data_IF_256666618182
#
_entry.id   IF_256666618182
#
_cell.length_a   1.000
_cell.length_b   1.000
_cell.length_c   1.000
_cell.angle_alpha   90.00
_cell.angle_beta   90.00
_cell.angle_gamma   90.00
#
_symmetry.space_group_name_H-M   'P 1'
#
loop_
_entity.id
_entity.type
_entity.pdbx_description
1 polymer ?
#
# COMPACT_ATOMS: atom_id res chain seq x y z
N UNK A 1 -8.50 -8.41 23.01
CA UNK A 1 -9.60 -9.31 23.51
C UNK A 1 -10.55 -9.97 22.36
N UNK A 2 -10.55 -8.53 21.72
CA UNK A 2 -11.90 -9.59 20.39
C UNK A 2 -11.36 -11.23 19.70
N UNK A 3 -9.99 -10.55 19.18
CA UNK A 3 -9.40 -11.58 19.00
C UNK A 3 -9.14 -13.28 19.63
N UNK A 4 -9.12 -12.58 20.64
CA UNK A 4 -9.05 -14.29 21.76
C UNK A 4 -10.51 -14.77 22.36
N UNK A 5 -11.41 -13.65 22.34
CA UNK A 5 -12.32 -14.18 22.48
C UNK A 5 -13.22 -15.08 21.36
N UNK A 6 -12.83 -14.40 19.89
CA UNK A 6 -13.47 -15.06 18.97
C UNK A 6 -12.53 -16.35 18.49
N UNK A 7 -11.10 -16.37 18.87
CA UNK A 7 -10.48 -17.95 18.84
C UNK A 7 -11.27 -18.70 19.83
N UNK A 8 -11.28 -18.39 20.72
CA UNK A 8 -11.92 -19.47 22.43
C UNK A 8 -12.83 -19.99 20.97
N UNK A 9 -13.80 -19.41 21.31
CA UNK A 9 -15.08 -19.37 20.23
C UNK A 9 -15.36 -20.11 19.38
N UNK A 10 -13.91 -19.98 18.54
CA UNK A 10 -13.98 -21.23 16.87
C UNK A 10 -13.20 -22.67 18.10
N UNK A 11 -12.30 -22.48 19.26
CA UNK A 11 -11.77 -23.25 19.60
C UNK A 11 -12.81 -24.80 20.78
N UNK A 12 -13.51 -23.82 20.97
CA UNK A 12 -14.51 -24.44 22.05
C UNK A 12 -15.06 -25.47 21.84
N UNK A 13 -15.92 -26.02 20.77
CA UNK A 13 -16.57 -27.18 19.94
C UNK A 13 -15.56 -28.28 20.26
N UNK A 14 -14.33 -28.00 19.49
CA UNK A 14 -13.21 -28.85 19.20
C UNK A 14 -12.81 -29.58 20.11
N UNK A 15 -12.89 -28.69 21.58
CA UNK A 15 -12.33 -29.07 23.21
C UNK A 15 -13.75 -30.23 23.80
N UNK A 16 -14.60 -29.32 23.19
CA UNK A 16 -15.53 -30.68 23.78
C UNK A 16 -16.18 -31.73 23.09
N UNK A 17 -15.63 -31.71 22.40
CA UNK A 17 -15.68 -32.60 20.92
C UNK A 17 -17.24 -33.05 20.99
N UNK A 18 -18.09 -31.52 20.84
CA UNK A 18 -19.45 -31.61 20.38
C UNK A 18 -19.61 -30.87 19.00
N UNK A 19 -19.58 -31.92 17.98
CA UNK A 19 -19.84 -31.95 16.91
C UNK A 19 -21.13 -30.77 17.11
N UNK A 20 -20.97 -29.85 16.32
CA UNK A 20 -22.20 -28.35 16.19
C UNK A 20 -23.86 -29.11 15.30
N UNK A 21 -24.46 -29.31 16.38
CA UNK A 21 -26.02 -29.57 15.89
C UNK A 21 -25.91 -29.11 14.76
N UNK A 22 -26.60 -29.42 13.60
CA UNK A 22 -27.27 -29.17 12.55
C UNK A 22 -26.80 -27.79 12.29
N UNK A 23 -25.67 -28.12 11.25
CA UNK A 23 -24.97 -27.14 10.47
C UNK A 23 -26.32 -26.66 9.67
N UNK A 24 -26.70 -25.06 9.47
CA UNK A 24 -27.74 -25.02 8.46
C UNK A 24 -26.95 -24.44 7.43
N UNK A 25 -27.41 -24.55 5.69
CA UNK A 25 -26.46 -24.28 4.54
C UNK A 25 -26.09 -22.72 5.04
N UNK A 26 -26.36 -21.86 5.66
CA UNK A 26 -25.50 -20.49 5.53
C UNK A 26 -25.72 -20.24 7.12
N UNK A 27 -24.57 -19.84 7.94
CA UNK A 27 -23.96 -19.62 9.25
C UNK A 27 -24.75 -18.59 9.05
N UNK A 28 -25.11 -17.92 10.42
CA UNK A 28 -25.74 -16.47 10.61
C UNK A 28 -24.39 -15.76 10.46
N UNK A 29 -24.74 -14.64 10.60
CA UNK A 29 -23.91 -13.34 10.23
C UNK A 29 -22.74 -13.19 11.49
N UNK A 30 -23.14 -13.11 12.49
CA UNK A 30 -22.48 -13.27 13.52
C UNK A 30 -21.40 -13.48 13.33
N UNK A 31 -21.79 -15.48 13.00
CA UNK A 31 -20.51 -16.61 13.43
C UNK A 31 -19.76 -15.86 12.22
N UNK A 32 -20.14 -15.80 11.12
CA UNK A 32 -19.13 -15.40 10.18
C UNK A 32 -18.00 -14.55 10.82
N UNK A 33 -18.61 -13.17 11.54
CA UNK A 33 -17.62 -12.23 11.61
C UNK A 33 -16.67 -12.96 12.84
N UNK A 34 -17.28 -13.79 13.73
CA UNK A 34 -16.65 -14.44 14.61
C UNK A 34 -15.42 -14.95 13.65
N UNK A 35 -16.16 -16.00 13.21
CA UNK A 35 -14.17 -16.57 12.33
C UNK A 35 -13.79 -15.30 11.62
N UNK A 36 -13.87 -14.57 11.43
CA UNK A 36 -13.12 -13.62 10.68
C UNK A 36 -11.83 -13.25 11.24
N UNK A 37 -12.02 -13.20 13.10
CA UNK A 37 -11.43 -12.70 13.83
C UNK A 37 -10.87 -14.03 14.83
N UNK A 38 -10.68 -15.36 14.28
CA UNK A 38 -10.51 -16.40 15.07
C UNK A 38 -8.74 -16.64 13.95
N UNK A 39 -7.90 -16.56 15.58
CA UNK A 39 -6.35 -16.66 15.06
C UNK A 39 -6.26 -17.90 14.63
N UNK A 40 -6.55 -19.21 15.08
CA UNK A 40 -6.64 -20.43 14.53
C UNK A 40 -7.16 -20.57 13.19
N UNK A 41 -8.70 -19.92 12.40
CA UNK A 41 -8.79 -20.35 11.09
C UNK A 41 -8.31 -19.04 10.51
N UNK A 42 -8.09 -18.41 10.59
CA UNK A 42 -6.82 -17.55 9.72
C UNK A 42 -5.27 -18.02 9.47
N UNK A 43 -4.83 -18.79 10.62
CA UNK A 43 -3.50 -19.39 10.75
C UNK A 43 -3.72 -20.31 9.86
N UNK A 44 -4.59 -21.47 9.67
CA UNK A 44 -5.09 -22.49 8.81
C UNK A 44 -5.25 -22.18 7.23
N UNK A 45 -5.41 -20.87 7.50
CA UNK A 45 -5.75 -20.56 5.82
C UNK A 45 -4.44 -19.66 5.72
N UNK A 46 -3.86 -19.09 6.60
CA UNK A 46 -2.38 -18.71 5.70
C UNK A 46 -1.21 -19.69 5.45
N UNK A 47 -1.81 -20.47 6.76
CA UNK A 47 -0.78 -21.91 5.99
C UNK A 47 -1.13 -23.26 4.70
N UNK A 48 -2.06 -22.65 4.71
CA UNK A 48 -2.96 -23.81 3.71
C UNK A 48 -2.58 -23.15 2.16
N UNK A 49 -1.92 -23.81 1.72
CA UNK A 49 -1.63 -23.24 -0.28
C UNK A 49 -2.26 -23.55 -0.77
N UNK A 50 -3.44 -22.81 -1.47
CA UNK A 50 -4.02 -23.49 -3.06
C UNK A 50 -3.35 -22.72 -4.24
N UNK A 51 -3.10 -23.74 -5.01
CA UNK A 51 -3.02 -23.60 -6.70
C UNK A 51 -3.69 -22.08 -6.72
N UNK A 52 -3.70 -21.42 -7.53
CA UNK A 52 -4.19 -20.60 -8.44
C UNK A 52 -3.78 -21.03 -9.38
N UNK A 53 -5.83 -20.75 -10.31
CA UNK A 53 -5.99 -20.99 -11.52
C UNK A 53 -5.42 -20.04 -12.66
N UNK A 54 -4.87 -18.78 -12.10
CA UNK A 54 -4.86 -17.56 -12.88
C UNK A 54 -3.30 -17.95 -13.73
N UNK A 55 -2.48 -18.44 -12.80
CA UNK A 55 -0.51 -18.53 -13.33
C UNK A 55 -0.15 -17.67 -12.38
N UNK A 56 -0.76 -16.51 -12.10
CA UNK A 56 0.04 -14.80 -11.55
C UNK A 56 0.97 -15.35 -10.46
N UNK A 57 1.34 -16.58 -10.20
CA UNK A 57 2.17 -16.77 -8.26
C UNK A 57 3.30 -15.82 -8.74
N UNK A 58 4.59 -15.81 -9.53
CA UNK A 58 5.35 -15.18 -9.56
C UNK A 58 5.05 -13.77 -9.08
N UNK A 59 3.88 -13.06 -9.20
CA UNK A 59 3.28 -12.08 -8.63
C UNK A 59 3.13 -11.43 -7.36
N UNK A 60 2.85 -12.81 -6.88
CA UNK A 60 3.12 -12.91 -5.46
C UNK A 60 4.58 -13.22 -4.92
N UNK A 61 5.30 -13.18 -5.02
CA UNK A 61 6.58 -13.40 -5.04
C UNK A 61 7.62 -12.27 -4.92
N UNK A 62 7.38 -11.58 -5.82
CA UNK A 62 8.10 -10.02 -6.60
C UNK A 62 6.87 -9.35 -5.60
N UNK A 63 5.78 -9.35 -5.15
CA UNK A 63 5.62 -8.62 -4.39
C UNK A 63 5.93 -8.52 -3.02
N UNK A 64 6.22 -9.72 -2.06
CA UNK A 64 7.00 -10.15 -1.09
C UNK A 64 8.46 -9.64 -1.24
N UNK A 65 9.22 -9.77 -2.23
CA UNK A 65 10.87 -9.11 -2.10
C UNK A 65 10.76 -7.57 -2.37
N UNK A 66 9.72 -7.25 -3.33
CA UNK A 66 9.51 -5.49 -2.73
C UNK A 66 8.89 -4.80 -1.89
N UNK A 67 8.48 -5.77 -1.37
CA UNK A 67 7.59 -4.95 0.33
C UNK A 67 9.02 -5.21 1.14
N UNK A 68 9.71 -6.57 1.38
CA UNK A 68 11.23 -6.38 2.00
C UNK A 68 11.89 -5.14 1.81
N UNK A 69 12.13 -5.13 0.54
CA UNK A 69 12.98 -3.82 0.17
C UNK A 69 12.09 -2.50 0.20
N UNK A 70 11.02 -2.39 0.59
CA UNK A 70 11.12 -0.98 1.16
C UNK A 70 10.53 -1.07 2.56
N UNK A 71 10.15 -2.13 3.22
CA UNK A 71 10.71 -1.94 4.94
C UNK A 71 12.03 -1.66 5.39
N UNK A 72 13.24 -2.15 3.96
CA UNK A 72 14.68 -2.46 4.44
C UNK A 72 15.12 -0.34 4.18
N UNK A 73 14.36 -0.02 3.25
CA UNK A 73 14.63 1.21 2.26
C UNK A 73 14.47 2.31 3.84
N UNK A 74 12.99 2.09 4.10
CA UNK A 74 12.59 3.35 4.95
C UNK A 74 13.23 3.01 6.05
N UNK A 75 13.56 2.11 6.91
CA UNK A 75 14.30 1.28 8.23
C UNK A 75 15.40 2.17 8.10
N UNK A 76 16.49 1.84 6.99
CA UNK A 76 17.25 2.58 6.49
C UNK A 76 17.31 4.32 6.58
N UNK A 77 16.43 5.21 5.79
CA UNK A 77 16.15 6.31 6.18
C UNK A 77 16.15 6.66 7.99
N UNK A 78 15.22 6.19 8.35
CA UNK A 78 14.97 6.98 9.62
C UNK A 78 16.38 6.96 10.64
N UNK A 79 17.18 5.92 10.46
CA UNK A 79 18.57 5.59 10.89
C UNK A 79 19.53 6.58 10.55
N UNK A 80 19.91 6.38 8.97
CA UNK A 80 20.56 7.53 8.35
C UNK A 80 20.26 9.34 8.88
N UNK A 81 18.94 9.55 9.03
CA UNK A 81 18.31 10.39 9.55
C UNK A 81 18.49 10.98 11.17
N UNK A 82 19.01 10.05 11.78
CA UNK A 82 19.55 10.36 13.17
C UNK A 82 20.90 10.95 13.11
N UNK A 83 21.05 11.36 14.52
CA UNK A 83 22.56 11.71 14.94
C UNK A 83 23.47 10.65 14.32
N UNK A 84 24.45 11.10 13.80
CA UNK A 84 25.60 10.16 13.61
C UNK A 84 27.01 10.20 14.15
N UNK A 85 27.63 8.94 14.52
CA UNK A 85 29.05 9.25 15.55
C UNK A 85 29.99 8.76 14.38
N UNK A 86 29.63 8.53 13.51
CA UNK A 86 30.23 8.23 12.29
C UNK A 86 29.71 8.57 10.98
N UNK A 87 30.50 9.60 10.71
CA UNK A 87 30.33 10.72 9.23
C UNK A 87 30.55 9.45 7.77
N UNK A 88 31.79 9.48 7.64
CA UNK A 88 32.98 8.24 7.40
C UNK A 88 32.50 7.20 6.77
N UNK A 89 31.28 6.13 7.67
CA UNK A 89 30.55 4.84 7.24
C UNK A 89 29.82 5.46 6.37
N UNK A 90 29.13 6.25 6.50
CA UNK A 90 27.90 6.74 5.63
C UNK A 90 27.90 7.22 4.99
N UNK A 91 29.03 8.21 4.40
CA UNK A 91 29.58 8.96 3.05
C UNK A 91 30.25 8.17 2.52
N UNK A 92 30.67 6.61 3.17
CA UNK A 92 31.32 5.20 1.76
C UNK A 92 30.42 4.54 1.37
N UNK A 93 28.84 4.46 2.30
CA UNK A 93 27.81 3.73 2.03
C UNK A 93 27.58 4.35 0.97
N UNK A 94 26.83 5.90 0.68
CA UNK A 94 26.27 6.61 -0.24
C UNK A 94 27.08 6.04 -1.94
N UNK A 95 28.77 6.22 -1.45
CA UNK A 95 29.46 6.16 -2.76
C UNK A 95 29.33 4.85 -3.42
N UNK A 96 28.80 3.41 -2.74
CA UNK A 96 28.71 2.42 -3.33
C UNK A 96 27.53 1.94 -4.47
N UNK A 97 27.79 1.27 -5.41
CA UNK A 97 26.89 0.98 -6.11
C UNK A 97 25.90 -0.10 -5.80
N UNK A 98 25.89 -0.90 -4.56
CA UNK A 98 24.85 -2.01 -4.49
C UNK A 98 23.93 -1.35 -3.02
N UNK A 99 24.80 -0.23 -2.22
CA UNK A 99 23.64 0.78 -1.94
C UNK A 99 22.65 1.77 -2.50
N UNK A 100 23.03 1.86 -4.16
CA UNK A 100 21.83 2.87 -4.66
C UNK A 100 20.39 1.75 -4.74
N UNK A 101 20.51 0.66 -4.66
CA UNK A 101 18.94 -0.12 -4.59
C UNK A 101 18.57 0.54 -3.51
N UNK A 102 18.90 0.49 -2.76
CA UNK A 102 18.12 1.04 -1.96
C UNK A 102 17.91 2.57 -1.52
N UNK A 103 18.89 3.35 -1.83
CA UNK A 103 18.88 5.24 -1.81
C UNK A 103 17.54 5.54 -2.99
N UNK A 104 17.89 4.85 -4.12
CA UNK A 104 16.39 4.83 -4.74
C UNK A 104 15.24 4.32 -4.81
N UNK A 105 14.75 4.50 -3.48
CA UNK A 105 13.41 3.98 -2.80
C UNK A 105 12.46 4.16 -3.93
N UNK A 106 12.28 5.09 -4.25
CA UNK A 106 10.87 5.14 -5.20
C UNK A 106 10.72 4.24 -6.36
N UNK A 107 12.17 4.10 -6.84
CA UNK A 107 12.44 3.01 -8.18
C UNK A 107 11.54 1.61 -7.97
N UNK A 108 11.88 1.36 -6.36
CA UNK A 108 11.41 0.03 -5.90
C UNK A 108 9.89 0.03 -5.60
N UNK A 109 9.47 1.00 -5.43
CA UNK A 109 7.87 1.84 -5.58
C UNK A 109 7.16 1.28 -6.98
N UNK A 110 7.94 1.57 -7.73
CA UNK A 110 7.42 1.51 -9.20
C UNK A 110 7.48 -0.03 -9.44
N UNK A 111 7.89 -0.93 -9.00
CA UNK A 111 7.84 -2.48 -9.18
C UNK A 111 5.87 -2.31 -8.67
N UNK A 112 5.58 -1.69 -7.71
CA UNK A 112 4.29 -2.16 -7.05
C UNK A 112 3.45 -1.74 -7.79
N UNK A 113 3.39 0.06 -8.62
CA UNK A 113 2.79 0.53 -9.41
C UNK A 113 2.78 -0.17 -10.65
N UNK A 114 3.41 -1.02 -11.26
CA UNK A 114 3.19 -1.65 -12.17
C UNK A 114 2.73 -3.19 -12.55
N UNK A 115 2.77 -3.60 -11.00
CA UNK A 115 1.75 -4.99 -10.78
C UNK A 115 0.30 -4.18 -10.39
N UNK A 116 0.23 -3.47 -9.82
CA UNK A 116 -1.36 -3.34 -9.98
C UNK A 116 -1.09 -2.80 -10.93
N UNK A 117 -0.94 -1.84 -11.80
CA UNK A 117 -1.65 -1.11 -13.30
C UNK A 117 -1.47 -3.03 -13.83
N UNK A 118 -0.80 -3.82 -14.09
CA UNK A 118 -1.01 -5.05 -15.06
C UNK A 118 -2.25 -5.73 -14.67
N UNK A 119 -2.09 -6.02 -13.04
CA UNK A 119 -3.36 -6.68 -12.27
C UNK A 119 -4.71 -5.83 -12.79
N UNK A 120 -4.90 -4.47 -12.27
CA UNK A 120 -6.28 -4.33 -12.66
C UNK A 120 -6.44 -4.52 -14.25
N UNK A 121 -5.65 -3.71 -14.88
CA UNK A 121 -5.91 -4.16 -16.86
C UNK A 121 -6.24 -5.40 -17.01
N UNK A 122 -5.34 -6.79 -16.71
CA UNK A 122 -5.62 -8.32 -16.90
C UNK A 122 -7.09 -8.42 -16.36
N UNK A 123 -7.36 -8.35 -15.06
CA UNK A 123 -8.79 -8.77 -14.40
C UNK A 123 -10.12 -7.81 -15.21
N UNK A 124 -9.61 -6.58 -15.50
CA UNK A 124 -10.89 -6.05 -16.13
C UNK A 124 -11.27 -6.34 -17.63
N UNK A 125 -9.85 -6.44 -18.30
CA UNK A 125 -9.79 -7.12 -19.54
C UNK A 125 -10.77 -8.31 -19.95
N UNK A 126 -10.65 -9.19 -18.40
CA UNK A 126 -11.03 -10.65 -18.71
C UNK A 126 -12.54 -10.41 -18.31
N UNK A 127 -13.03 -9.66 -17.26
CA UNK A 127 -14.49 -9.01 -17.03
C UNK A 127 -15.25 -8.64 -18.20
N UNK A 128 -14.51 -7.53 -19.05
CA UNK A 128 -15.21 -7.19 -20.14
C UNK A 128 -15.27 -8.45 -20.94
N UNK A 129 -14.69 -9.26 -21.54
CA UNK A 129 -14.63 -10.24 -22.18
C UNK A 129 -15.81 -11.22 -21.63
N UNK A 130 -15.83 -11.21 -20.46
CA UNK A 130 -17.02 -12.13 -20.18
C UNK A 130 -18.17 -11.74 -20.08
N UNK A 131 -18.56 -10.49 -19.23
CA UNK A 131 -19.50 -9.83 -18.98
C UNK A 131 -20.03 -8.59 -19.92
N UNK A 132 -19.17 -8.34 -20.37
CA UNK A 132 -19.26 -6.71 -21.66
C UNK A 132 -19.63 -5.75 -20.64
N UNK A 133 -20.06 -5.77 -19.45
CA UNK A 133 -20.65 -4.51 -18.69
C UNK A 133 -20.13 -4.62 -17.81
N UNK A 134 -19.57 -3.67 -16.64
CA UNK A 134 -18.87 -3.27 -15.57
C UNK A 134 -19.62 -2.03 -14.67
N UNK A 135 -19.54 -2.36 -13.67
CA UNK A 135 -20.15 -1.22 -12.61
C UNK A 135 -19.16 -0.75 -11.91
N UNK A 136 -18.49 0.17 -12.56
CA UNK A 136 -17.79 1.00 -12.29
C UNK A 136 -17.32 1.59 -11.11
N UNK A 137 -18.52 2.40 -10.75
CA UNK A 137 -18.93 2.57 -9.69
C UNK A 137 -18.15 1.93 -8.45
N UNK A 138 -19.13 0.42 -8.44
CA UNK A 138 -19.49 -0.13 -7.32
C UNK A 138 -17.41 -1.07 -7.21
N UNK A 139 -16.94 -0.97 -8.45
CA UNK A 139 -15.02 -1.10 -8.36
C UNK A 139 -14.68 0.11 -7.63
N UNK A 140 -14.59 1.19 -7.76
CA UNK A 140 -14.21 2.32 -6.58
C UNK A 140 -14.25 1.97 -5.04
N UNK A 141 -15.83 1.84 -4.87
CA UNK A 141 -16.60 1.85 -3.49
C UNK A 141 -15.58 0.20 -3.05
N UNK A 142 -16.02 -0.74 -3.37
CA UNK A 142 -14.76 -2.00 -3.18
C UNK A 142 -13.27 -1.61 -2.98
N UNK A 143 -12.90 -0.87 -3.48
CA UNK A 143 -11.37 -0.92 -3.36
C UNK A 143 -11.16 0.27 -2.10
N UNK A 144 -12.40 1.44 -1.69
CA UNK A 144 -12.35 2.29 -0.61
C UNK A 144 -12.61 1.66 0.42
N UNK A 145 -13.73 0.66 -0.04
CA UNK A 145 -13.89 0.01 1.44
C UNK A 145 -12.47 -0.76 2.21
N UNK A 146 -12.16 -1.70 1.20
CA UNK A 146 -10.92 -2.54 1.41
C UNK A 146 -9.57 -2.48 1.94
N UNK A 147 -9.28 -0.88 1.94
CA UNK A 147 -8.49 -0.20 1.58
C UNK A 147 -8.56 0.98 2.90
N UNK A 148 -9.34 1.88 3.23
CA UNK A 148 -9.85 2.68 4.37
C UNK A 148 -9.83 2.80 5.13
N UNK A 149 -10.37 1.60 5.95
CA UNK A 149 -10.71 0.96 7.15
C UNK A 149 -9.37 1.09 8.13
N UNK A 150 -7.96 -0.46 6.94
CA UNK A 150 -7.00 -0.23 7.38
C UNK A 150 -6.32 0.70 7.64
N UNK A 151 -6.20 1.95 6.36
CA UNK A 151 -5.49 2.40 6.55
C UNK A 151 -5.98 3.74 7.92
N UNK A 152 -7.28 3.80 8.29
CA UNK A 152 -8.03 4.46 9.05
C UNK A 152 -7.53 3.79 10.56
N UNK A 153 -7.24 2.73 10.82
CA UNK A 153 -6.67 2.01 11.99
C UNK A 153 -4.91 2.20 12.01
N UNK A 154 -4.44 2.45 11.22
CA UNK A 154 -2.33 2.88 11.22
C UNK A 154 -3.02 4.49 11.38
N UNK A 155 -3.86 5.33 10.53
CA UNK A 155 -3.56 6.16 11.17
C UNK A 155 -4.06 6.81 12.58
N UNK A 156 -5.22 5.93 13.16
CA UNK A 156 -5.48 6.35 14.63
C UNK A 156 -4.10 5.83 14.97
N UNK A 157 -3.48 5.14 15.19
CA UNK A 157 -1.98 4.20 15.62
C UNK A 157 -1.21 5.66 15.57
N UNK A 158 -1.00 6.38 14.76
CA UNK A 158 0.14 7.19 14.61
C UNK A 158 -0.25 8.53 14.90
N UNK A 159 -1.37 8.87 15.47
CA UNK A 159 -1.71 10.18 15.83
C UNK A 159 -2.03 9.82 17.34
N UNK A 160 -1.99 8.86 17.87
CA UNK A 160 -2.34 8.55 19.48
C UNK A 160 -1.42 7.64 19.93
N UNK A 161 -2.00 6.18 19.65
CA UNK A 161 -0.90 5.39 20.25
C UNK A 161 0.86 5.10 20.11
N UNK A 162 1.37 5.54 19.25
CA UNK A 162 2.50 5.82 18.73
C UNK A 162 3.37 6.53 19.54
N UNK A 163 2.91 7.77 20.09
CA UNK A 163 3.66 8.70 20.81
C UNK A 163 3.82 8.20 22.51
N UNK A 164 3.30 7.22 22.53
CA UNK A 164 3.33 6.36 23.97
C UNK A 164 4.56 5.44 24.26
N UNK A 165 4.63 4.77 23.38
CA UNK A 165 5.61 3.47 22.86
C UNK A 165 7.20 4.14 23.20
N UNK A 166 7.99 4.93 23.21
CA UNK A 166 8.99 5.20 23.54
C UNK A 166 9.15 6.90 24.23
N UNK A 167 9.96 7.19 24.84
CA UNK A 167 10.76 8.50 25.48
C UNK A 167 12.14 9.23 24.78
N UNK A 168 12.29 10.48 25.15
CA UNK A 168 13.42 11.19 25.00
C UNK A 168 13.29 12.60 23.85
N UNK A 169 14.39 12.97 23.87
CA UNK A 169 14.42 14.33 23.02
C UNK A 169 13.93 14.37 21.41
N UNK A 170 14.51 12.99 21.08
CA UNK A 170 14.45 12.69 19.80
C UNK A 170 13.42 12.33 19.24
N UNK A 171 12.48 11.70 20.66
CA UNK A 171 11.25 10.84 19.97
C UNK A 171 10.14 11.85 19.94
N UNK A 172 10.21 12.71 20.90
CA UNK A 172 9.01 13.61 20.72
C UNK A 172 9.72 14.99 19.66
N UNK A 173 11.01 14.85 19.19
CA UNK A 173 10.94 15.95 17.66
C UNK A 173 10.63 14.97 16.60
N UNK A 174 10.44 13.42 16.56
CA UNK A 174 10.43 12.89 14.95
C UNK A 174 8.85 12.32 15.49
N UNK A 175 8.34 11.60 16.05
CA UNK A 175 7.49 10.57 16.36
C UNK A 175 6.13 11.87 16.94
N UNK A 176 6.48 13.03 17.54
CA UNK A 176 5.16 13.84 17.90
C UNK A 176 4.80 14.86 17.19
N UNK A 177 5.96 15.87 16.32
CA UNK A 177 6.03 16.13 15.12
C UNK A 177 4.85 15.36 14.38
N UNK A 178 5.25 13.96 13.92
CA UNK A 178 4.40 13.32 13.28
C UNK A 178 2.97 13.01 13.34
N UNK A 179 2.68 12.91 15.15
CA UNK A 179 1.88 12.53 15.40
C UNK A 179 0.78 13.84 14.99
N UNK A 180 1.45 15.07 15.24
CA UNK A 180 0.85 16.68 15.00
C UNK A 180 0.55 16.51 13.61
N UNK A 181 1.26 16.53 12.77
CA UNK A 181 1.11 16.39 11.40
C UNK A 181 0.00 15.47 10.97
N UNK A 182 -0.17 14.57 11.43
CA UNK A 182 -1.10 13.17 11.58
C UNK A 182 -2.62 13.67 11.75
N UNK A 183 -2.78 14.47 12.99
CA UNK A 183 -3.76 15.51 13.41
C UNK A 183 -3.83 16.47 13.00
N UNK A 184 -3.56 17.37 12.12
CA UNK A 184 -3.67 17.98 11.62
C UNK A 184 -4.56 17.42 10.32
N UNK A 185 -3.93 16.82 9.52
CA UNK A 185 -3.68 16.12 7.93
C UNK A 185 -4.79 14.98 7.79
N UNK A 186 -5.27 14.63 8.66
CA UNK A 186 -5.88 13.40 8.93
C UNK A 186 -7.04 13.00 7.76
N UNK A 187 -7.60 13.77 7.72
CA UNK A 187 -8.65 13.82 6.48
C UNK A 187 -8.23 14.06 4.93
N UNK A 188 -7.27 14.94 4.78
CA UNK A 188 -6.47 14.46 3.39
C UNK A 188 -5.97 12.85 2.90
N UNK A 189 -5.68 12.42 4.18
CA UNK A 189 -5.49 11.12 3.78
C UNK A 189 -6.74 10.07 3.80
N UNK A 190 -7.15 10.25 4.05
CA UNK A 190 -8.84 9.31 4.13
C UNK A 190 -9.53 9.69 2.77
N UNK A 191 -9.19 11.14 2.21
CA UNK A 191 -9.63 11.31 0.81
C UNK A 191 -8.31 11.04 -0.47
N UNK A 192 -7.48 10.28 0.24
CA UNK A 192 -5.89 10.38 -0.76
C UNK A 192 -6.08 11.26 -1.69
N UNK A 193 -5.77 12.59 -1.13
CA UNK A 193 -5.72 13.68 -1.86
C UNK A 193 -3.95 14.43 -0.64
N UNK A 194 -3.72 13.82 0.55
CA UNK A 194 -2.88 14.27 0.98
C UNK A 194 -0.92 14.36 0.39
N UNK A 195 -1.08 14.39 -1.00
CA UNK A 195 -0.04 14.72 -1.75
C UNK A 195 0.10 15.75 -2.16
N UNK A 196 -1.52 16.51 -2.05
CA UNK A 196 -1.91 17.83 -3.42
C UNK A 196 -1.93 18.84 -2.06
N UNK A 197 -2.65 18.61 -1.41
CA UNK A 197 -2.57 19.33 0.01
C UNK A 197 -1.90 19.21 1.01
N UNK A 198 -1.17 20.48 1.50
CA UNK A 198 -0.02 20.65 2.07
C UNK A 198 0.90 19.66 2.77
N UNK A 199 1.73 19.61 1.03
CA UNK A 199 2.67 18.90 1.16
C UNK A 199 3.72 18.76 1.84
N UNK A 200 4.10 19.51 2.70
CA UNK A 200 4.86 20.25 3.46
C UNK A 200 4.96 19.46 4.98
N UNK A 201 3.24 19.09 4.79
CA UNK A 201 2.84 18.34 6.16
C UNK A 201 2.27 17.52 6.19
N UNK A 202 3.06 16.19 4.96
CA UNK A 202 2.49 14.85 4.96
C UNK A 202 2.30 13.83 6.06
N UNK A 203 1.68 13.35 6.45
CA UNK A 203 1.12 12.77 7.62
C UNK A 203 1.16 10.91 7.11
N UNK A 204 2.15 10.44 7.82
CA UNK A 204 2.87 9.42 7.29
C UNK A 204 3.84 9.37 6.00
N UNK A 205 4.73 9.51 5.84
CA UNK A 205 5.64 9.77 5.08
C UNK A 205 5.46 8.71 4.09
N UNK A 206 5.66 7.29 4.00
CA UNK A 206 4.98 6.77 3.59
C UNK A 206 3.48 6.57 2.20
N UNK A 207 2.77 7.38 2.87
CA UNK A 207 1.56 7.71 2.68
C UNK A 207 1.19 8.11 0.83
N UNK A 208 2.34 8.91 0.03
CA UNK A 208 2.12 9.32 -0.65
C UNK A 208 1.75 8.48 -2.00
N UNK A 209 2.60 6.77 -1.62
CA UNK A 209 2.50 5.82 -2.17
C UNK A 209 0.73 5.03 -2.48
N UNK A 210 -0.22 5.31 -0.96
CA UNK A 210 -1.24 4.90 -1.20
C UNK A 210 -2.37 5.60 -2.14
N UNK A 211 -2.19 7.18 -1.76
CA UNK A 211 -2.80 8.24 -2.32
C UNK A 211 -2.09 7.96 -3.93
N UNK A 212 -0.93 8.07 -4.94
CA UNK A 212 -0.68 7.71 -6.40
C UNK A 212 -1.53 6.31 -6.86
N UNK A 213 -1.43 4.90 -5.72
CA UNK A 213 -2.05 4.07 -6.22
C UNK A 213 -3.66 4.09 -6.61
N UNK A 214 -4.14 4.58 -5.84
CA UNK A 214 -5.41 4.90 -5.38
C UNK A 214 -6.02 5.57 -7.22
N UNK A 215 -4.80 7.56 -6.77
CA UNK A 215 -5.44 7.96 -7.99
C UNK A 215 -5.32 7.26 -9.37
N UNK A 216 -4.01 6.77 -9.45
CA UNK A 216 -3.95 5.55 -10.57
C UNK A 216 -4.99 4.26 -11.25
N UNK A 217 -5.70 3.87 -9.78
CA UNK A 217 -6.42 2.86 -9.85
C UNK A 217 -8.27 3.90 -10.71
N UNK A 218 -8.19 5.12 -9.84
CA UNK A 218 -9.41 5.89 -10.66
C UNK A 218 -9.19 5.92 -12.19
N UNK A 219 -7.87 6.39 -12.36
CA UNK A 219 -7.82 6.30 -14.17
C UNK A 219 -7.83 5.20 -14.89
N UNK A 220 -7.42 4.32 -14.28
CA UNK A 220 -7.41 2.79 -15.15
C UNK A 220 -8.73 2.07 -15.67
N UNK A 221 -9.78 2.05 -14.72
CA UNK A 221 -11.03 1.86 -15.44
C UNK A 221 -11.30 2.11 -17.17
N UNK A 222 -11.74 3.73 -16.99
CA UNK A 222 -11.39 4.87 -18.50
C UNK A 222 -10.93 3.77 -19.39
N UNK A 223 -9.23 3.72 -19.08
CA UNK A 223 -8.51 3.71 -20.19
C UNK A 223 -8.65 2.12 -20.51
N UNK A 224 -8.72 1.41 -19.76
CA UNK A 224 -9.07 0.07 -19.72
C UNK A 224 -9.94 0.00 -20.78
N UNK A 225 -11.67 0.29 -20.70
CA UNK A 225 -12.84 0.88 -21.22
C UNK A 225 -11.91 0.94 -22.92
N UNK A 226 -11.69 1.98 -22.69
CA UNK A 226 -10.89 2.02 -24.54
C UNK A 226 -10.61 1.93 -24.80
N UNK A 227 -9.58 0.92 -24.21
CA UNK A 227 -8.15 -0.31 -25.20
C UNK A 227 -9.38 -1.61 -25.20
N UNK A 228 -10.40 -2.02 -24.85
CA UNK A 228 -11.23 -2.79 -25.01
C UNK A 228 -12.02 -2.30 -26.34
N UNK A 229 -12.68 -1.52 -26.10
CA UNK A 229 -13.99 -1.02 -27.21
C UNK A 229 -13.38 -0.25 -28.26
N UNK A 230 -11.84 0.24 -28.32
CA UNK A 230 -11.52 1.19 -29.55
C UNK A 230 -10.17 1.07 -29.18
N UNK A 231 -9.46 0.05 -29.47
CA UNK A 231 -7.92 -0.17 -28.92
C UNK A 231 -7.16 0.96 -29.78
N UNK A 232 -7.25 1.34 -30.49
CA UNK A 232 -6.54 2.57 -31.54
C UNK A 232 -6.44 3.73 -31.08
N UNK A 233 -7.76 4.67 -30.53
CA UNK A 233 -7.73 5.30 -29.14
C UNK A 233 -7.15 5.29 -27.98
N UNK A 234 -7.46 3.84 -27.31
CA UNK A 234 -6.76 3.32 -26.32
C UNK A 234 -5.30 3.14 -26.10
N UNK A 235 -4.67 3.22 -27.47
CA UNK A 235 -3.21 2.91 -27.42
C UNK A 235 -2.37 4.09 -27.15
N UNK A 236 -3.35 5.10 -28.35
CA UNK A 236 -3.01 6.74 -28.80
C UNK A 236 -2.79 7.73 -27.42
N UNK A 237 -3.79 7.29 -26.22
CA UNK A 237 -3.93 8.06 -25.08
C UNK A 237 -3.02 7.28 -24.55
N UNK A 238 -2.80 6.08 -23.94
CA UNK A 238 -1.43 5.78 -23.19
C UNK A 238 -0.32 6.11 -23.83
N UNK A 239 0.32 6.02 -24.96
CA UNK A 239 1.46 6.86 -25.90
C UNK A 239 0.93 8.37 -25.28
N UNK A 240 0.43 9.08 -25.51
CA UNK A 240 0.00 10.39 -24.69
C UNK A 240 0.44 10.79 -23.67
N UNK A 241 -0.34 10.06 -22.41
CA UNK A 241 -0.32 10.12 -21.29
C UNK A 241 1.29 9.66 -20.95
N UNK A 242 2.16 8.94 -21.89
CA UNK A 242 3.58 8.27 -21.36
C UNK A 242 4.40 9.24 -21.34
N UNK A 243 4.31 9.99 -22.90
CA UNK A 243 5.12 10.65 -23.56
C UNK A 243 5.13 12.32 -22.64
N UNK A 244 3.60 12.69 -22.23
CA UNK A 244 3.65 13.56 -21.04
C UNK A 244 4.00 13.62 -19.70
N UNK A 245 3.99 12.51 -19.49
CA UNK A 245 4.70 12.01 -18.08
C UNK A 245 6.00 12.36 -17.97
N UNK A 246 6.89 11.90 -18.70
CA UNK A 246 8.36 11.94 -19.34
C UNK A 246 8.61 13.28 -19.71
N UNK A 247 8.04 13.89 -20.21
CA UNK A 247 8.10 15.27 -20.75
C UNK A 247 7.68 16.29 -19.65
N UNK A 248 6.74 16.07 -18.89
CA UNK A 248 6.62 16.79 -17.38
C UNK A 248 7.73 16.44 -16.55
N UNK A 249 8.08 15.72 -16.39
CA UNK A 249 9.44 15.43 -14.92
C UNK A 249 10.64 15.80 -15.48
N UNK A 250 10.63 15.91 -17.17
CA UNK A 250 11.71 16.04 -17.80
C UNK A 250 12.08 17.79 -17.30
N UNK A 251 10.70 18.67 -18.08
CA UNK A 251 10.28 20.32 -17.40
C UNK A 251 10.90 20.56 -16.41
N UNK A 252 10.21 19.79 -15.67
CA UNK A 252 10.22 20.46 -14.18
C UNK A 252 11.33 20.09 -13.38
N UNK A 253 11.96 19.05 -13.76
CA UNK A 253 13.19 18.78 -13.33
C UNK A 253 14.44 19.97 -14.15
N UNK A 254 14.39 20.01 -15.00
CA UNK A 254 15.21 21.26 -15.74
C UNK A 254 14.93 22.27 -15.78
N UNK A 255 13.88 23.14 -15.71
CA UNK A 255 13.45 24.20 -15.53
C UNK A 255 13.79 24.49 -13.72
N UNK A 256 13.67 23.80 -12.87
CA UNK A 256 13.59 23.82 -11.32
C UNK A 256 15.04 23.36 -10.75
N UNK A 257 16.00 23.18 -11.86
CA UNK A 257 17.46 22.97 -11.57
C UNK A 257 17.63 22.04 -10.60
N UNK A 258 16.49 21.27 -10.36
CA UNK A 258 16.77 19.87 -9.37
C UNK A 258 17.74 18.48 -9.25
N UNK A 259 18.39 17.93 -8.47
CA UNK A 259 19.30 16.99 -8.65
C UNK A 259 18.00 15.89 -9.57
N UNK A 260 19.00 15.25 -10.38
CA UNK A 260 18.41 14.09 -10.94
C UNK A 260 17.87 13.00 -10.00
N UNK A 261 18.38 12.82 -8.69
CA UNK A 261 18.47 11.66 -7.61
C UNK A 261 17.85 12.61 -6.67
N UNK A 262 16.02 12.08 -6.36
CA UNK A 262 15.32 12.49 -4.83
C UNK A 262 16.34 12.36 -3.48
N UNK A 263 17.30 13.49 -3.85
CA UNK A 263 18.60 13.26 -2.04
C UNK A 263 17.80 13.20 -0.94
N UNK A 264 16.76 12.65 -0.68
CA UNK A 264 16.09 12.53 0.85
C UNK A 264 16.99 12.35 1.67
N UNK A 265 18.42 12.21 1.76
CA UNK A 265 19.45 11.78 2.97
C UNK A 265 21.04 12.57 3.07
N UNK A 266 20.40 14.08 1.79
CA UNK A 266 21.62 14.59 2.14
C UNK A 266 21.50 16.20 2.49
N UNK A 267 20.26 16.40 2.96
CA UNK A 267 19.70 17.77 3.53
C UNK A 267 18.76 17.96 4.81
#
# INVERSE_FOLDING_TARGET
>A
MVVSACTFYDVLPILTKKEPKGWKATPPLWHRLALCFSARANIEKLLTYKESSDGLECIHGLKLMSLCLIIMGHRLMFNLGAPLTNAEFVEGFYTKVTSMILLNGPIVVDTFFGISGFLVCYLLLQEYNKRRRLNVLMLYVHRYVRLTPVYMVVLAFYTTLLVQFGSGPLWEHKVGREAERCAENWWANVLYVNNYVNPEKLCMFQSWYITCDMHLFIISPPIVYLLWKRPTIGKTLLFVATAASIVTSFLVTYLGKLDALLLLYMK
#
